data_IF_120819437800
#
_entry.id   IF_120819437800
#
_cell.length_a   1.000
_cell.length_b   1.000
_cell.length_c   1.000
_cell.angle_alpha   90.00
_cell.angle_beta   90.00
_cell.angle_gamma   90.00
#
_symmetry.space_group_name_H-M   'P 1'
#
loop_
_entity.id
_entity.type
_entity.pdbx_description
1 polymer ?
#
# COMPACT_ATOMS: atom_id res chain seq x y z
N UNK A 1 8.37 -8.58 -5.58
CA UNK A 1 7.30 -9.17 -6.37
C UNK A 1 5.85 -9.08 -5.24
N UNK A 2 4.29 -8.96 -5.71
CA UNK A 2 3.30 -8.96 -5.10
C UNK A 2 2.50 -10.35 -4.90
N UNK A 3 2.28 -10.83 -3.99
CA UNK A 3 1.65 -12.44 -3.48
C UNK A 3 -0.33 -12.08 -3.68
N UNK A 4 -0.85 -12.22 -4.06
CA UNK A 4 -2.31 -12.28 -3.91
C UNK A 4 -3.24 -13.49 -3.57
N UNK A 5 -4.01 -13.20 -2.54
CA UNK A 5 -5.00 -14.23 -2.52
C UNK A 5 -6.77 -13.68 -2.10
N UNK A 6 -7.92 -14.63 -1.53
CA UNK A 6 -8.81 -13.99 -2.31
C UNK A 6 -9.21 -12.70 -0.62
N UNK A 7 -8.00 -12.92 0.55
CA UNK A 7 -8.03 -12.40 1.86
C UNK A 7 -6.73 -11.45 1.46
N UNK A 8 -5.85 -11.40 1.15
CA UNK A 8 -4.89 -11.11 1.80
C UNK A 8 -3.70 -10.52 0.12
N UNK A 9 -3.05 -9.27 0.40
CA UNK A 9 -2.46 -8.87 -0.75
C UNK A 9 -1.09 -8.77 0.10
N UNK A 10 0.01 -9.02 -0.29
CA UNK A 10 1.69 -8.96 0.60
C UNK A 10 2.95 -8.46 -0.43
N UNK A 11 3.66 -8.40 0.04
CA UNK A 11 4.86 -8.12 -0.80
C UNK A 11 6.28 -8.92 -0.24
N UNK A 12 6.85 -9.36 -1.59
CA UNK A 12 8.45 -9.81 -0.47
C UNK A 12 9.93 -8.59 -0.64
N UNK A 13 9.31 -7.63 -0.60
CA UNK A 13 10.09 -5.93 -0.57
C UNK A 13 9.77 -5.35 0.63
N UNK A 14 8.52 -5.43 1.24
CA UNK A 14 8.16 -4.68 2.61
C UNK A 14 7.36 -5.45 2.92
N UNK A 15 7.48 -5.23 4.43
CA UNK A 15 6.67 -6.13 5.68
C UNK A 15 4.65 -5.60 5.65
N UNK A 16 4.98 -4.37 4.46
CA UNK A 16 3.08 -3.71 4.82
C UNK A 16 2.50 -5.25 3.62
N UNK A 17 0.87 -4.85 4.54
CA UNK A 17 -0.22 -5.79 3.59
C UNK A 17 -1.22 -5.18 3.60
N UNK A 18 -2.39 -5.61 2.53
CA UNK A 18 -3.65 -5.65 2.24
C UNK A 18 -4.24 -6.91 3.16
N UNK A 19 -5.06 -6.57 3.77
CA UNK A 19 -6.56 -7.81 4.11
C UNK A 19 -7.90 -7.34 3.82
N UNK A 20 -8.48 -8.31 3.59
CA UNK A 20 -10.01 -8.38 3.64
C UNK A 20 -10.48 -8.58 5.08
N UNK A 21 -11.25 -7.49 5.48
CA UNK A 21 -12.09 -7.24 6.30
C UNK A 21 -13.00 -8.40 6.72
N UNK A 22 -13.58 -8.74 7.68
CA UNK A 22 -14.64 -9.99 8.13
C UNK A 22 -15.87 -9.75 7.35
N UNK A 23 -16.37 -8.10 7.19
CA UNK A 23 -16.92 -7.53 6.73
C UNK A 23 -17.63 -8.38 5.27
N UNK A 24 -19.05 -8.36 5.02
CA UNK A 24 -18.89 -8.39 3.45
C UNK A 24 -19.43 -7.12 2.60
N UNK A 25 -19.54 -5.95 3.45
CA UNK A 25 -19.20 -4.48 2.87
C UNK A 25 -18.57 -4.43 2.06
N UNK A 26 -18.52 -4.08 0.83
CA UNK A 26 -17.52 -3.42 0.09
C UNK A 26 -17.40 -2.00 0.40
N UNK A 27 -16.69 -0.66 0.22
CA UNK A 27 -15.13 -2.11 0.15
C UNK A 27 -14.60 -2.21 1.44
N UNK A 28 -13.92 -2.92 1.18
CA UNK A 28 -13.60 -4.46 2.24
C UNK A 28 -12.28 -4.28 2.95
N UNK A 29 -11.07 -4.08 2.16
CA UNK A 29 -10.12 -4.23 2.07
C UNK A 29 -9.29 -3.02 3.05
N UNK A 30 -8.34 -3.41 4.02
CA UNK A 30 -7.53 -2.27 4.71
C UNK A 30 -5.98 -2.45 4.54
N UNK A 31 -5.31 -1.37 4.57
CA UNK A 31 -3.64 -1.20 4.59
C UNK A 31 -3.53 -1.41 6.14
N UNK A 32 -2.15 -1.72 6.19
CA UNK A 32 -1.32 -1.98 7.33
C UNK A 32 -0.80 -0.47 7.61
N UNK A 33 -0.70 0.34 6.51
CA UNK A 33 -0.61 1.62 6.83
C UNK A 33 -1.52 2.80 7.08
N UNK A 34 -2.49 2.40 6.77
CA UNK A 34 -3.54 2.95 6.35
C UNK A 34 -4.94 2.93 6.43
N UNK A 35 -5.23 2.07 8.36
CA UNK A 35 -6.48 1.16 8.60
C UNK A 35 -7.32 2.06 8.41
N UNK A 36 -7.36 3.24 8.55
CA UNK A 36 -8.55 4.34 8.59
C UNK A 36 -9.36 4.16 7.82
N UNK A 37 -9.07 4.05 6.28
CA UNK A 37 -9.78 3.97 5.13
C UNK A 37 -10.27 2.90 4.58
N UNK A 38 -10.94 2.42 3.73
CA UNK A 38 -11.66 1.31 2.96
C UNK A 38 -11.21 0.98 1.57
N UNK A 39 -10.84 -0.07 0.96
CA UNK A 39 -10.23 -0.01 -0.47
C UNK A 39 -11.03 -0.61 -1.03
N UNK A 40 -11.09 -0.94 -2.16
CA UNK A 40 -11.69 -2.04 -3.09
C UNK A 40 -10.56 -3.08 -3.58
N UNK A 41 -10.67 -4.09 -3.67
CA UNK A 41 -9.71 -5.51 -3.74
C UNK A 41 -8.34 -4.62 -5.21
N UNK A 42 -9.20 -3.76 -6.26
CA UNK A 42 -8.11 -3.51 -7.12
C UNK A 42 -7.58 -2.09 -6.44
N UNK A 43 -7.99 -1.43 -5.68
CA UNK A 43 -7.16 -0.04 -5.14
C UNK A 43 -6.76 -0.77 -3.66
N UNK A 44 -6.40 -1.66 -3.40
CA UNK A 44 -5.42 -2.74 -2.71
C UNK A 44 -4.47 -3.04 -3.15
N UNK A 45 -4.48 -3.64 -3.96
CA UNK A 45 -3.72 -4.11 -4.54
C UNK A 45 -2.89 -3.12 -5.55
N UNK A 46 -3.14 -1.74 -5.94
CA UNK A 46 -2.17 -0.93 -6.46
C UNK A 46 -1.98 -0.02 -5.32
N UNK A 47 -2.13 0.57 -3.99
CA UNK A 47 -1.82 0.59 -3.10
C UNK A 47 -0.50 -0.17 -2.27
N UNK A 48 -0.71 -1.66 -2.60
CA UNK A 48 0.24 -2.39 -2.46
C UNK A 48 1.70 -2.40 -3.80
N UNK A 49 1.42 -1.85 -4.83
CA UNK A 49 2.37 -1.42 -6.01
C UNK A 49 2.75 -0.59 -5.45
N UNK A 50 2.23 0.53 -4.92
CA UNK A 50 2.83 2.54 -4.65
C UNK A 50 3.81 1.91 -3.49
N UNK A 51 3.12 0.87 -2.50
CA UNK A 51 4.43 0.49 -1.44
C UNK A 51 5.97 0.23 -2.24
N UNK A 52 4.91 -1.20 -3.08
CA UNK A 52 6.86 -1.74 -3.62
C UNK A 52 7.84 -0.40 -4.21
N UNK A 53 7.31 0.53 -5.19
CA UNK A 53 7.71 1.74 -5.90
C UNK A 53 8.67 2.41 -4.77
N UNK A 54 7.56 2.94 -3.68
CA UNK A 54 8.32 3.62 -2.44
C UNK A 54 8.89 3.11 -1.79
N UNK A 55 9.33 1.73 -1.69
CA UNK A 55 10.35 1.06 -0.59
C UNK A 55 11.09 0.62 -1.53
N UNK A 56 11.63 0.44 -2.96
CA UNK A 56 12.57 0.60 -3.64
C UNK A 56 13.31 1.83 -4.52
N UNK A 57 14.22 2.22 -4.15
CA UNK A 57 14.90 3.24 -4.16
C UNK A 57 15.84 3.23 -5.69
N UNK A 58 15.96 1.98 -6.67
CA UNK A 58 15.90 1.91 -8.22
C UNK A 58 14.56 2.10 -8.79
N UNK A 59 13.47 2.72 -8.57
CA UNK A 59 11.69 2.73 -9.07
C UNK A 59 12.75 3.50 -10.07
N UNK A 60 13.26 4.79 -10.16
CA UNK A 60 13.86 5.37 -11.07
C UNK A 60 12.21 6.09 -11.85
N UNK A 61 12.34 7.30 -12.70
CA UNK A 61 11.63 8.50 -13.36
C UNK A 61 10.18 7.52 -13.42
N UNK A 62 10.15 6.27 -14.24
CA UNK A 62 8.83 6.22 -14.83
C UNK A 62 8.11 5.23 -12.96
N UNK A 63 9.14 4.39 -11.89
CA UNK A 63 8.42 4.29 -11.19
C UNK A 63 8.09 5.65 -10.26
N UNK A 64 8.31 6.48 -10.03
CA UNK A 64 7.45 7.75 -9.75
C UNK A 64 6.35 8.23 -10.43
N UNK A 65 6.49 7.86 -11.88
CA UNK A 65 5.12 8.56 -12.55
C UNK A 65 3.93 7.24 -12.41
N UNK A 66 4.09 6.79 -11.95
CA UNK A 66 3.38 5.36 -11.25
C UNK A 66 2.97 5.37 -10.67
N UNK A 67 3.91 6.13 -9.49
CA UNK A 67 3.17 6.28 -7.79
C UNK A 67 2.53 7.32 -8.00
N UNK A 68 2.39 8.14 -8.64
CA UNK A 68 1.69 9.60 -8.87
C UNK A 68 0.45 8.76 -9.27
N UNK A 69 0.34 8.26 -10.03
CA UNK A 69 -0.82 7.01 -11.11
C UNK A 69 -1.70 7.07 -10.14
N UNK A 70 -0.97 6.23 -9.10
CA UNK A 70 -1.45 5.24 -8.10
C UNK A 70 -2.28 6.10 -6.94
N UNK A 71 -1.28 7.26 -6.76
CA UNK A 71 -1.92 8.23 -5.63
C UNK A 71 -2.64 8.76 -5.46
N UNK A 72 -2.87 9.21 -6.89
CA UNK A 72 -4.61 10.08 -7.30
C UNK A 72 -5.29 9.34 -7.53
N UNK A 73 -5.73 8.23 -7.97
CA UNK A 73 -6.80 7.24 -7.90
C UNK A 73 -6.98 6.48 -6.55
N UNK A 74 -6.19 6.61 -5.79
CA UNK A 74 -6.46 6.27 -4.58
C UNK A 74 -6.80 7.62 -3.40
N UNK A 75 -6.53 8.56 -4.25
CA UNK A 75 -7.26 10.08 -3.56
C UNK A 75 -6.07 10.40 -2.55
N UNK A 76 -5.15 10.39 -2.43
CA UNK A 76 -3.69 11.09 -1.46
C UNK A 76 -2.40 11.40 -2.30
N UNK A 77 -1.67 12.02 -2.15
CA UNK A 77 -0.26 12.29 -2.30
C UNK A 77 0.45 11.03 -2.49
N UNK A 78 1.27 10.88 -3.07
CA UNK A 78 2.49 10.29 -2.94
C UNK A 78 3.32 10.61 -1.62
N UNK A 79 3.51 12.03 -1.34
CA UNK A 79 4.22 12.68 -0.36
C UNK A 79 3.56 11.71 1.44
N UNK A 80 1.78 11.77 1.49
CA UNK A 80 1.16 11.04 2.23
C UNK A 80 1.25 9.69 2.54
N UNK A 81 1.45 9.17 1.32
CA UNK A 81 2.13 7.40 1.34
C UNK A 81 3.18 7.50 2.05
N UNK A 82 4.32 7.49 1.79
CA UNK A 82 5.75 8.08 2.15
C UNK A 82 5.81 8.32 3.62
N UNK A 83 5.46 9.58 4.15
CA UNK A 83 5.37 9.49 5.22
C UNK A 83 4.74 8.58 6.14
N UNK A 84 3.31 8.30 5.96
CA UNK A 84 2.47 6.82 6.54
C UNK A 84 3.76 5.61 7.04
N UNK A 85 4.63 5.39 5.72
CA UNK A 85 5.05 4.11 5.30
C UNK A 85 6.51 4.50 6.13
N UNK A 86 7.12 5.33 6.13
CA UNK A 86 7.81 6.07 7.09
C UNK A 86 8.13 6.42 8.54
N UNK A 87 6.83 6.34 9.24
CA UNK A 87 6.36 5.86 10.04
C UNK A 87 6.38 4.91 10.76
N UNK A 88 5.47 3.83 9.87
CA UNK A 88 5.56 2.23 9.99
C UNK A 88 6.66 1.76 10.48
N UNK A 89 7.91 2.30 9.85
CA UNK A 89 9.49 2.19 9.64
C UNK A 89 9.87 2.10 10.44
N UNK A 90 9.76 3.59 11.32
CA UNK A 90 10.50 3.60 12.26
C UNK A 90 9.52 3.13 13.78
N UNK A 91 8.37 2.93 13.63
CA UNK A 91 7.61 2.26 14.86
C UNK A 91 8.04 0.66 15.07
N UNK A 92 8.58 0.12 13.74
CA UNK A 92 8.83 -1.42 13.85
C UNK A 92 10.50 -1.46 14.03
N UNK A 93 11.23 -0.26 13.77
CA UNK A 93 12.60 -0.50 14.48
C UNK A 93 12.74 -0.33 15.91
N UNK A 94 11.72 0.61 16.56
CA UNK A 94 11.67 0.95 18.03
C UNK A 94 11.14 -0.70 19.01
N UNK A 95 11.10 -1.72 18.06
CA UNK A 95 10.21 -2.91 18.94
C UNK A 95 11.55 -3.86 18.66
#
# INVERSE_FOLDING_TARGET
MIYESSRSITSSLTPEWARRSISDEEPAWELSWRPEQRFTREQARDAMELTQILSDPHSGTEGHRRAEEIAEWLGISVADAAEALYRRKLERGQS
#
